data_IF_755247387308
#
_entry.id   IF_755247387308
#
_cell.length_a   1.000
_cell.length_b   1.000
_cell.length_c   1.000
_cell.angle_alpha   90.00
_cell.angle_beta   90.00
_cell.angle_gamma   90.00
#
_symmetry.space_group_name_H-M   'P 1'
#
loop_
_entity.id
_entity.type
_entity.pdbx_description
1 polymer ?
#
# COMPACT_ATOMS: atom_id res chain seq x y z
N UNK A 1 39.92 56.14 30.83
CA UNK A 1 38.29 55.16 31.91
C UNK A 1 37.71 54.33 30.51
N UNK A 2 37.77 53.12 30.80
CA UNK A 2 37.23 52.28 30.76
C UNK A 2 35.96 51.50 31.20
N UNK A 3 35.56 51.22 30.18
CA UNK A 3 34.05 50.48 30.28
C UNK A 3 34.21 49.50 29.67
N UNK A 4 35.06 48.22 30.37
CA UNK A 4 35.18 46.57 29.83
C UNK A 4 33.90 46.01 29.43
N UNK A 5 34.20 45.24 27.85
CA UNK A 5 33.55 44.17 27.20
C UNK A 5 33.32 42.92 28.24
N UNK A 6 31.60 42.49 28.74
CA UNK A 6 31.36 40.87 29.28
C UNK A 6 31.11 39.94 27.82
N UNK A 7 32.19 39.33 27.24
CA UNK A 7 32.35 38.30 26.29
C UNK A 7 32.23 37.50 27.58
N UNK A 8 30.78 36.58 27.87
CA UNK A 8 30.22 35.35 28.25
C UNK A 8 31.53 33.62 28.00
N UNK A 9 31.72 33.15 28.58
CA UNK A 9 32.47 31.74 28.28
C UNK A 9 33.61 31.85 29.20
N UNK A 10 34.20 30.58 29.83
CA UNK A 10 33.23 29.41 30.03
C UNK A 10 33.10 29.15 31.44
N UNK A 11 33.41 27.69 32.00
CA UNK A 11 33.41 26.91 33.09
C UNK A 11 32.19 26.98 34.22
N UNK A 12 31.76 25.64 34.44
CA UNK A 12 32.07 24.19 34.47
C UNK A 12 31.26 22.63 34.23
N UNK A 13 32.26 21.62 33.60
CA UNK A 13 31.21 20.59 33.02
C UNK A 13 31.19 19.97 34.98
N UNK A 14 29.95 19.37 34.79
CA UNK A 14 30.18 18.12 36.14
C UNK A 14 29.58 16.88 34.99
N UNK A 15 31.32 16.16 34.88
CA UNK A 15 31.04 15.13 34.38
C UNK A 15 30.16 14.04 34.92
N UNK A 16 29.35 13.60 34.36
CA UNK A 16 28.61 12.10 34.58
C UNK A 16 29.45 11.20 33.39
N UNK A 17 30.65 10.72 33.70
CA UNK A 17 31.35 9.56 32.76
C UNK A 17 30.33 8.52 32.78
N UNK A 18 29.98 8.56 31.65
CA UNK A 18 29.60 7.06 31.20
C UNK A 18 30.65 6.15 31.06
N UNK A 19 30.50 4.81 32.17
CA UNK A 19 32.14 4.38 31.91
C UNK A 19 31.72 3.34 30.33
N UNK A 20 33.04 4.04 29.92
CA UNK A 20 33.37 3.37 28.57
C UNK A 20 33.71 1.55 29.43
N UNK A 21 33.01 0.66 28.63
CA UNK A 21 33.71 -0.77 29.18
C UNK A 21 33.03 -1.65 30.41
N UNK A 22 31.70 -1.83 29.83
CA UNK A 22 31.40 -3.49 30.21
C UNK A 22 30.27 -3.80 29.71
N UNK A 23 30.55 -4.97 28.34
CA UNK A 23 29.72 -5.40 27.74
C UNK A 23 28.52 -5.90 28.71
N UNK A 24 27.58 -5.57 28.84
CA UNK A 24 26.68 -6.25 30.07
C UNK A 24 25.45 -6.73 29.45
N UNK A 25 24.98 -7.80 29.51
CA UNK A 25 24.38 -9.16 28.60
C UNK A 25 23.17 -9.00 28.02
N UNK A 26 22.52 -7.28 28.45
CA UNK A 26 21.36 -7.48 27.68
C UNK A 26 22.01 -6.20 26.32
N UNK A 27 22.88 -6.45 25.96
CA UNK A 27 23.60 -5.04 24.74
C UNK A 27 22.88 -5.24 23.51
N UNK A 28 22.60 -6.16 23.24
CA UNK A 28 21.88 -6.43 21.75
C UNK A 28 20.42 -5.68 22.02
N UNK A 29 19.19 -6.40 22.89
CA UNK A 29 18.51 -6.10 23.42
C UNK A 29 17.88 -4.61 23.76
N UNK A 30 19.16 -3.91 24.51
CA UNK A 30 20.07 -2.02 24.77
C UNK A 30 19.68 -1.09 24.02
N UNK A 31 20.29 -2.14 22.32
CA UNK A 31 21.00 -1.01 21.06
C UNK A 31 19.76 -1.24 20.59
N UNK A 32 18.95 -2.05 20.15
CA UNK A 32 17.37 -2.60 19.91
C UNK A 32 16.20 -1.14 20.41
N UNK A 33 16.22 -1.34 21.54
CA UNK A 33 15.30 -0.68 21.91
C UNK A 33 16.15 1.25 21.96
N UNK A 34 17.20 1.37 21.74
CA UNK A 34 18.03 2.57 21.72
C UNK A 34 18.01 2.96 19.96
N UNK A 35 17.63 2.24 19.43
CA UNK A 35 17.68 2.92 17.34
C UNK A 35 15.68 2.98 17.50
N UNK A 36 14.99 2.42 18.23
CA UNK A 36 13.60 2.23 18.05
C UNK A 36 13.03 3.92 19.22
N UNK A 37 13.74 4.18 20.44
CA UNK A 37 13.62 5.18 20.97
C UNK A 37 13.95 6.49 19.70
N UNK A 38 15.34 6.55 19.12
CA UNK A 38 15.43 7.52 18.28
C UNK A 38 14.80 7.97 17.34
N UNK A 39 14.58 6.89 16.69
CA UNK A 39 13.46 6.52 15.31
C UNK A 39 11.98 7.53 15.75
N UNK A 40 11.61 6.93 17.58
CA UNK A 40 10.72 8.03 17.82
C UNK A 40 10.80 9.48 17.90
N UNK A 41 11.75 9.65 18.94
CA UNK A 41 12.54 10.78 18.99
C UNK A 41 12.44 12.37 17.66
N UNK A 42 12.56 11.62 16.45
CA UNK A 42 12.99 12.00 15.24
C UNK A 42 11.55 12.06 14.11
N UNK A 43 10.94 10.96 15.00
CA UNK A 43 9.79 11.34 13.90
C UNK A 43 8.86 12.64 13.67
N UNK A 44 8.14 12.86 12.83
CA UNK A 44 7.64 14.18 12.87
C UNK A 44 5.93 14.27 14.10
N UNK A 45 5.46 13.28 14.25
CA UNK A 45 4.42 13.45 15.44
C UNK A 45 5.12 12.45 16.32
N UNK A 46 6.23 12.78 17.17
CA UNK A 46 7.03 12.58 18.19
C UNK A 46 6.01 12.26 19.25
N UNK A 47 5.64 11.18 19.87
CA UNK A 47 5.50 10.72 20.82
C UNK A 47 6.09 10.71 22.33
N UNK A 48 5.79 11.16 23.58
CA UNK A 48 6.82 11.88 24.93
C UNK A 48 6.37 10.56 25.60
N UNK A 49 5.16 9.83 25.53
CA UNK A 49 4.86 8.79 26.64
C UNK A 49 5.87 7.69 26.12
N UNK A 50 5.70 7.29 25.03
CA UNK A 50 6.96 6.41 24.15
C UNK A 50 8.12 6.35 24.08
N UNK A 51 8.55 7.34 24.13
CA UNK A 51 10.22 7.72 24.38
C UNK A 51 10.47 7.89 26.17
N UNK A 52 9.79 7.69 26.81
CA UNK A 52 9.14 7.72 28.47
C UNK A 52 9.55 6.20 28.40
N UNK A 53 8.70 5.58 28.14
CA UNK A 53 8.48 4.22 28.00
C UNK A 53 10.27 3.25 27.72
N UNK A 54 10.20 3.74 26.23
CA UNK A 54 11.64 3.43 25.71
C UNK A 54 12.98 3.81 27.15
N UNK A 55 12.64 4.93 27.21
CA UNK A 55 14.36 5.12 28.55
C UNK A 55 13.32 4.13 29.48
N UNK A 56 12.31 4.05 30.26
CA UNK A 56 12.12 3.50 31.28
C UNK A 56 12.63 1.97 31.06
N UNK A 57 12.49 1.21 30.05
CA UNK A 57 12.92 -0.22 29.89
C UNK A 57 14.16 -0.56 29.31
N UNK A 58 15.12 0.34 28.75
CA UNK A 58 16.82 0.55 28.70
C UNK A 58 17.24 0.76 29.56
N UNK A 59 16.67 1.58 31.05
CA UNK A 59 17.03 2.04 32.29
C UNK A 59 17.21 0.49 33.34
N UNK A 60 15.84 0.02 33.14
CA UNK A 60 15.55 -1.22 34.10
C UNK A 60 16.52 -2.45 33.53
N UNK A 61 16.40 -2.77 32.14
CA UNK A 61 17.26 -4.17 31.27
C UNK A 61 18.82 -3.35 31.46
N UNK A 62 19.34 -2.13 31.97
CA UNK A 62 20.78 -2.01 31.70
C UNK A 62 21.02 -2.00 32.85
N UNK A 63 20.30 -2.25 34.49
CA UNK A 63 20.85 -2.52 35.76
C UNK A 63 20.71 -3.93 35.89
N UNK A 64 20.16 -5.00 34.48
CA UNK A 64 20.24 -6.72 34.73
C UNK A 64 21.43 -7.03 34.85
N UNK A 65 21.75 -8.01 35.65
CA UNK A 65 23.20 -8.75 36.03
C UNK A 65 23.32 -9.80 35.40
N UNK A 66 22.04 -10.29 34.46
CA UNK A 66 21.90 -11.73 34.09
C UNK A 66 21.51 -11.14 32.44
N UNK A 67 21.29 -11.93 31.38
CA UNK A 67 21.04 -12.21 30.39
C UNK A 67 19.29 -12.01 30.20
N UNK A 68 18.17 -11.42 29.78
CA UNK A 68 16.82 -11.53 29.50
C UNK A 68 17.06 -12.71 28.39
N UNK A 69 16.57 -13.93 29.01
CA UNK A 69 16.38 -14.97 28.37
C UNK A 69 14.51 -15.08 27.37
N UNK A 70 14.19 -14.31 28.07
CA UNK A 70 12.52 -14.54 27.31
C UNK A 70 11.71 -13.45 27.78
N UNK A 71 10.75 -13.06 26.73
CA UNK A 71 9.93 -11.66 26.80
C UNK A 71 9.52 -12.11 27.70
N UNK A 72 8.65 -13.12 28.40
CA UNK A 72 8.06 -13.73 29.79
C UNK A 72 9.04 -12.70 30.65
N UNK A 73 9.77 -13.59 30.81
CA UNK A 73 10.81 -12.60 32.20
C UNK A 73 11.13 -10.73 31.40
N UNK A 74 11.00 -10.49 30.63
CA UNK A 74 11.10 -9.15 30.67
C UNK A 74 9.76 -8.28 31.05
N UNK A 75 8.86 -8.97 30.62
CA UNK A 75 7.08 -8.41 31.14
C UNK A 75 7.09 -8.38 32.95
N UNK A 76 7.82 -9.45 33.76
CA UNK A 76 8.29 -9.07 35.22
C UNK A 76 9.11 -7.89 35.34
N UNK A 77 9.31 -7.17 34.69
CA UNK A 77 10.29 -5.96 34.89
C UNK A 77 9.14 -4.49 34.84
N UNK A 78 9.35 -3.85 36.11
CA UNK A 78 9.05 -2.65 36.08
C UNK A 78 9.50 -1.21 35.28
N UNK A 79 8.45 -1.32 34.12
CA UNK A 79 9.32 -0.69 33.17
C UNK A 79 9.33 -1.08 31.69
N UNK A 80 8.79 -2.40 31.55
CA UNK A 80 8.56 -3.20 30.32
C UNK A 80 6.52 -3.57 30.15
N UNK A 81 5.97 -2.30 29.23
CA UNK A 81 5.02 -2.40 29.06
C UNK A 81 4.57 -3.28 27.82
N UNK A 82 3.35 -3.48 27.51
CA UNK A 82 2.83 -3.99 26.34
C UNK A 82 3.46 -3.91 24.86
N UNK A 83 3.90 -2.93 24.51
CA UNK A 83 4.78 -2.11 23.44
C UNK A 83 5.84 -2.42 23.44
N UNK A 84 6.32 -2.54 24.39
CA UNK A 84 7.94 -2.89 24.56
C UNK A 84 8.50 -4.18 24.78
N UNK A 85 7.46 -5.00 25.22
CA UNK A 85 7.36 -6.51 25.66
C UNK A 85 7.54 -7.15 24.03
N UNK A 86 6.21 -6.70 23.61
CA UNK A 86 5.94 -6.72 21.85
C UNK A 86 7.19 -7.03 20.87
N UNK A 87 8.32 -5.74 21.27
CA UNK A 87 9.59 -5.42 20.59
C UNK A 87 10.71 -5.88 20.64
N UNK A 88 10.77 -6.86 22.11
CA UNK A 88 11.82 -7.44 22.67
C UNK A 88 11.40 -9.36 21.83
N UNK A 89 9.93 -10.06 22.30
CA UNK A 89 9.28 -10.79 21.76
C UNK A 89 10.10 -10.49 20.11
N UNK A 90 9.17 -9.92 19.29
CA UNK A 90 9.92 -9.77 17.72
C UNK A 90 11.47 -9.73 17.35
N UNK A 91 12.54 -9.11 18.52
CA UNK A 91 13.73 -9.29 18.50
C UNK A 91 14.14 -10.70 18.48
N UNK A 92 13.45 -11.58 19.64
CA UNK A 92 13.89 -12.47 19.89
C UNK A 92 13.62 -13.63 18.47
N UNK A 93 11.96 -13.35 18.16
CA UNK A 93 11.96 -13.76 16.76
C UNK A 93 12.56 -13.83 15.35
N UNK A 94 13.15 -12.86 15.14
CA UNK A 94 14.10 -11.72 14.66
C UNK A 94 15.77 -12.82 14.87
N UNK A 95 16.11 -12.37 15.80
CA UNK A 95 17.57 -12.32 15.87
C UNK A 95 18.48 -14.13 16.08
N UNK A 96 17.18 -14.38 16.32
CA UNK A 96 17.55 -16.24 16.50
C UNK A 96 18.62 -16.49 17.83
N UNK A 97 18.25 -15.15 18.48
CA UNK A 97 18.09 -15.39 20.28
C UNK A 97 17.05 -16.06 20.67
N UNK A 98 17.41 -17.98 20.86
CA UNK A 98 16.36 -18.72 21.28
C UNK A 98 16.72 -18.46 23.03
N UNK A 99 15.53 -18.45 23.79
CA UNK A 99 15.57 -18.64 25.28
C UNK A 99 16.24 -20.16 25.35
N UNK A 100 17.20 -20.24 26.32
CA UNK A 100 18.44 -21.16 26.61
C UNK A 100 16.97 -22.36 27.61
N UNK A 101 15.74 -22.14 27.65
CA UNK A 101 14.97 -22.70 28.43
C UNK A 101 13.70 -23.30 27.34
N UNK A 102 13.75 -23.16 25.65
CA UNK A 102 12.93 -24.38 24.95
C UNK A 102 13.64 -26.03 24.75
N UNK A 103 13.05 -26.02 25.04
CA UNK A 103 13.33 -27.75 24.55
C UNK A 103 13.82 -27.30 22.95
N UNK A 104 14.64 -28.30 22.81
CA UNK A 104 15.36 -28.53 21.15
C UNK A 104 13.81 -28.81 20.55
N UNK A 105 12.81 -29.57 20.76
CA UNK A 105 11.78 -29.46 20.13
C UNK A 105 10.89 -28.11 19.98
N UNK A 106 10.48 -27.52 21.22
CA UNK A 106 10.06 -26.33 20.63
C UNK A 106 10.26 -25.17 20.17
N UNK A 107 12.18 -25.21 20.09
CA UNK A 107 13.11 -24.14 19.17
C UNK A 107 12.40 -24.62 17.67
N UNK A 108 12.60 -26.02 17.57
CA UNK A 108 12.27 -26.12 15.98
C UNK A 108 11.01 -25.73 15.72
N UNK A 109 10.38 -26.14 16.34
CA UNK A 109 8.82 -25.69 16.27
C UNK A 109 8.27 -23.95 16.06
N UNK A 110 9.33 -23.22 16.99
CA UNK A 110 9.06 -22.25 16.48
C UNK A 110 9.55 -21.45 15.45
N UNK A 111 11.01 -22.43 15.21
CA UNK A 111 11.28 -22.04 13.73
C UNK A 111 10.47 -22.30 12.07
N UNK A 112 9.74 -23.49 12.69
CA UNK A 112 9.26 -23.77 11.69
C UNK A 112 7.30 -23.11 11.74
N UNK A 113 7.15 -22.91 12.47
CA UNK A 113 5.76 -21.53 12.72
C UNK A 113 6.42 -20.49 12.03
N UNK A 114 7.21 -19.90 12.47
CA UNK A 114 8.05 -18.77 11.36
C UNK A 114 7.88 -19.07 10.26
N UNK A 115 9.03 -20.15 9.79
CA UNK A 115 8.61 -19.99 7.94
C UNK A 115 7.44 -20.16 7.54
N UNK A 116 6.28 -20.89 8.27
CA UNK A 116 5.03 -20.93 7.61
C UNK A 116 4.41 -19.72 7.50
N UNK A 117 4.60 -18.67 8.83
CA UNK A 117 3.91 -17.67 8.61
C UNK A 117 4.40 -16.64 7.32
N UNK A 118 5.43 -16.69 7.25
CA UNK A 118 6.50 -15.89 5.86
C UNK A 118 6.03 -16.38 4.67
N UNK A 119 5.07 -17.70 4.47
CA UNK A 119 5.22 -18.40 3.31
C UNK A 119 3.49 -18.22 3.24
N UNK A 120 2.42 -18.05 4.64
CA UNK A 120 1.52 -17.60 4.05
C UNK A 120 1.29 -16.41 3.89
N UNK A 121 1.90 -15.01 4.38
CA UNK A 121 2.03 -13.93 4.07
C UNK A 121 2.32 -13.27 2.87
N UNK A 122 2.95 -14.45 2.17
CA UNK A 122 2.81 -14.04 0.44
C UNK A 122 1.36 -14.36 -0.52
N UNK A 123 0.68 -14.54 0.25
CA UNK A 123 -0.45 -14.89 -0.16
C UNK A 123 -1.45 -13.63 -0.05
N UNK A 124 -1.80 -12.99 -1.09
CA UNK A 124 -2.70 -11.53 -1.15
C UNK A 124 -3.87 -12.01 -0.29
N UNK A 125 -4.12 -10.59 0.55
CA UNK A 125 -4.87 -11.17 1.68
C UNK A 125 -4.57 -11.33 2.93
N UNK A 126 -3.42 -12.04 2.74
CA UNK A 126 -2.75 -12.70 4.42
C UNK A 126 -2.11 -11.71 4.28
N UNK A 127 -2.60 -10.40 5.69
CA UNK A 127 -1.22 -10.44 6.74
C UNK A 127 -0.79 -10.70 7.73
N UNK A 128 -0.01 -9.98 8.27
CA UNK A 128 0.94 -11.13 9.50
C UNK A 128 -0.22 -11.31 10.93
N UNK A 129 -1.09 -10.54 11.09
CA UNK A 129 -1.97 -11.01 11.76
C UNK A 129 -3.32 -12.01 11.08
N UNK A 130 -3.39 -12.45 10.18
CA UNK A 130 -4.34 -13.71 9.91
C UNK A 130 -3.18 -14.87 9.45
N UNK A 131 -1.85 -14.52 9.28
CA UNK A 131 -0.77 -15.72 9.04
C UNK A 131 -0.64 -16.56 10.57
N UNK A 132 -0.61 -15.34 11.23
CA UNK A 132 -0.15 -15.98 13.00
C UNK A 132 -1.57 -16.97 13.05
N UNK A 133 -2.76 -16.36 13.42
CA UNK A 133 -3.46 -17.46 13.38
C UNK A 133 -4.17 -18.33 12.95
N UNK A 134 -3.80 -18.44 11.46
CA UNK A 134 -3.91 -19.40 10.74
C UNK A 134 -2.22 -20.87 11.16
N UNK A 135 -1.12 -20.53 11.69
CA UNK A 135 -0.10 -21.45 12.30
C UNK A 135 -0.58 -21.60 13.68
N UNK A 136 -1.44 -20.82 14.53
CA UNK A 136 -1.41 -21.21 15.66
C UNK A 136 -2.48 -22.23 15.35
N UNK A 137 -3.37 -22.28 14.32
CA UNK A 137 -3.93 -23.19 14.23
C UNK A 137 -3.90 -24.65 13.69
N UNK A 138 -2.91 -24.65 13.31
CA UNK A 138 -2.03 -25.39 13.15
C UNK A 138 -1.43 -25.85 11.15
N UNK A 139 -2.09 -24.37 10.28
CA UNK A 139 -2.10 -24.24 8.97
C UNK A 139 -0.25 -24.17 9.17
N UNK A 140 0.59 -24.93 8.62
CA UNK A 140 2.02 -24.71 7.95
C UNK A 140 2.23 -24.31 6.61
N UNK A 141 1.38 -24.81 5.49
CA UNK A 141 1.80 -24.57 3.81
C UNK A 141 0.23 -23.77 3.35
N UNK A 142 0.74 -23.28 2.28
CA UNK A 142 -0.68 -22.64 1.63
C UNK A 142 -1.85 -23.63 1.30
N UNK A 143 -1.42 -25.19 0.77
CA UNK A 143 -2.10 -25.71 0.11
C UNK A 143 -3.12 -26.59 1.33
N UNK A 144 -2.55 -26.40 2.66
CA UNK A 144 -3.60 -26.57 3.81
C UNK A 144 -4.59 -25.46 3.66
N UNK A 145 -4.50 -24.30 3.14
CA UNK A 145 -5.16 -23.27 3.14
C UNK A 145 -6.80 -23.49 2.19
N UNK A 146 -6.78 -24.36 1.32
CA UNK A 146 -7.83 -24.57 0.38
C UNK A 146 -8.81 -26.12 0.75
N UNK A 147 -7.92 -26.59 2.02
CA UNK A 147 -9.22 -27.61 2.59
C UNK A 147 -9.83 -26.87 3.99
N UNK A 148 -10.53 -27.92 4.61
CA UNK A 148 -11.50 -27.04 5.96
C UNK A 148 -10.48 -27.66 6.92
N UNK A 149 -10.45 -27.05 8.31
CA UNK A 149 -11.01 -25.64 8.55
C UNK A 149 -10.36 -24.81 8.05
N UNK A 150 -9.21 -25.02 7.59
CA UNK A 150 -8.37 -23.55 7.46
C UNK A 150 -9.23 -22.48 6.09
N UNK A 151 -9.93 -22.82 5.24
CA UNK A 151 -10.50 -22.79 4.20
C UNK A 151 -11.67 -21.56 4.69
N UNK A 152 -12.22 -22.10 5.84
CA UNK A 152 -13.27 -21.47 6.76
C UNK A 152 -12.51 -20.25 7.24
N UNK A 153 -11.33 -20.44 8.09
CA UNK A 153 -10.71 -18.81 8.27
C UNK A 153 -10.19 -18.04 7.58
N UNK A 154 -10.70 -18.16 6.16
CA UNK A 154 -10.80 -17.03 5.00
C UNK A 154 -11.95 -16.52 5.55
N UNK A 155 -11.81 -15.05 6.07
CA UNK A 155 -13.20 -14.61 6.29
C UNK A 155 -13.17 -13.86 4.95
N UNK A 156 -12.32 -13.29 4.14
CA UNK A 156 -12.57 -12.27 2.91
C UNK A 156 -12.44 -13.05 1.68
N UNK A 157 -13.15 -11.92 0.88
CA UNK A 157 -13.30 -12.25 -0.49
C UNK A 157 -11.57 -12.19 -1.21
N UNK A 158 -10.91 -11.86 -0.93
CA UNK A 158 -10.18 -11.32 -1.53
C UNK A 158 -8.29 -12.74 -0.82
N UNK A 159 -8.67 -13.24 0.17
CA UNK A 159 -8.22 -14.05 1.15
C UNK A 159 -8.38 -15.16 -0.03
N UNK A 160 -9.50 -15.69 0.11
CA UNK A 160 -9.58 -16.55 -1.20
C UNK A 160 -9.52 -16.79 -2.44
N UNK A 161 -9.81 -15.94 -2.69
CA UNK A 161 -8.90 -15.70 -4.29
C UNK A 161 -7.06 -15.46 -3.91
N UNK A 162 -6.88 -15.21 -3.33
CA UNK A 162 -5.38 -15.14 -3.16
C UNK A 162 -4.98 -16.31 -2.75
N UNK A 163 -5.61 -17.66 -2.61
CA UNK A 163 -5.27 -18.86 -2.07
C UNK A 163 -5.54 -19.63 -3.32
N UNK A 164 -6.73 -19.25 -3.84
CA UNK A 164 -6.98 -19.95 -5.04
C UNK A 164 -6.32 -19.34 -6.83
N UNK A 165 -5.97 -18.60 -6.63
CA UNK A 165 -4.72 -17.91 -7.65
C UNK A 165 -3.45 -17.57 -7.17
N UNK A 166 -2.88 -18.02 -6.16
CA UNK A 166 -1.26 -18.13 -5.53
C UNK A 166 -0.79 -18.16 -7.07
N UNK A 167 -0.53 -19.59 -7.44
CA UNK A 167 0.21 -19.58 -8.09
C UNK A 167 0.90 -18.51 -9.55
N UNK A 168 -0.48 -18.34 -10.09
CA UNK A 168 -0.91 -17.16 -11.01
C UNK A 168 -0.44 -15.98 -10.66
N UNK A 169 -0.73 -15.53 -9.83
CA UNK A 169 -0.54 -13.95 -9.02
C UNK A 169 1.33 -13.79 -8.36
N UNK A 170 1.76 -15.10 -8.18
CA UNK A 170 3.56 -14.85 -8.08
C UNK A 170 4.18 -14.49 -9.24
N UNK A 171 3.66 -14.66 -10.58
CA UNK A 171 3.87 -14.26 -11.79
C UNK A 171 3.34 -13.23 -12.80
N UNK A 172 5.14 -12.68 -13.07
CA UNK A 172 5.11 -11.63 -13.59
C UNK A 172 4.05 -11.36 -15.09
N UNK A 173 3.21 -10.34 -14.88
CA UNK A 173 2.66 -10.49 -16.49
C UNK A 173 3.44 -9.51 -17.56
N UNK A 174 3.89 -10.40 -18.62
CA UNK A 174 4.41 -9.82 -20.00
C UNK A 174 3.66 -8.49 -20.62
N UNK A 175 4.55 -7.90 -21.78
CA UNK A 175 3.75 -7.16 -22.28
C UNK A 175 2.62 -7.71 -23.13
N UNK A 176 3.16 -8.48 -24.06
CA UNK A 176 2.29 -9.59 -24.35
C UNK A 176 0.47 -9.73 -24.06
N UNK A 177 1.13 -9.88 -22.99
CA UNK A 177 -0.40 -10.63 -21.70
C UNK A 177 -0.91 -9.40 -21.85
N UNK A 178 -0.59 -8.78 -21.31
CA UNK A 178 -1.19 -7.19 -20.95
C UNK A 178 -1.91 -6.11 -22.47
N UNK A 179 -1.16 -6.57 -23.63
CA UNK A 179 -1.68 -6.42 -25.12
C UNK A 179 -2.82 -6.83 -25.10
N UNK A 180 -2.95 -7.98 -25.02
CA UNK A 180 -4.04 -9.42 -25.61
C UNK A 180 -4.82 -9.02 -24.77
N UNK A 181 -5.11 -9.00 -23.03
CA UNK A 181 -6.52 -8.43 -22.47
C UNK A 181 -7.20 -7.18 -22.77
N UNK A 182 -6.16 -6.18 -23.18
CA UNK A 182 -6.30 -5.11 -23.39
C UNK A 182 -7.22 -4.80 -24.66
N UNK A 183 -6.33 -5.83 -25.27
CA UNK A 183 -7.19 -5.95 -26.97
C UNK A 183 -8.81 -6.41 -26.97
N UNK A 184 -8.76 -7.82 -26.10
CA UNK A 184 -9.68 -7.84 -25.66
C UNK A 184 -11.12 -7.33 -25.23
N UNK A 185 -10.44 -6.54 -24.15
CA UNK A 185 -11.63 -5.54 -24.31
C UNK A 185 -11.80 -4.42 -25.15
N UNK A 186 -11.03 -3.92 -25.47
CA UNK A 186 -11.84 -3.10 -26.68
C UNK A 186 -12.40 -3.61 -27.60
N UNK A 187 -12.54 -4.73 -28.04
CA UNK A 187 -13.14 -5.68 -28.67
C UNK A 187 -14.46 -6.12 -28.19
N UNK A 188 -14.68 -6.24 -26.98
CA UNK A 188 -15.71 -7.03 -25.83
C UNK A 188 -16.40 -5.83 -25.35
N UNK A 189 -16.30 -4.35 -25.62
CA UNK A 189 -16.73 -3.23 -24.78
C UNK A 189 -17.03 -2.39 -26.28
N UNK A 190 -18.34 -1.99 -26.10
CA UNK A 190 -18.95 -0.94 -27.26
C UNK A 190 -17.54 0.47 -27.28
N UNK A 191 -17.40 0.87 -28.70
CA UNK A 191 -16.05 1.52 -29.46
C UNK A 191 -16.12 2.96 -28.66
N UNK A 192 -17.19 3.04 -28.34
CA UNK A 192 -16.94 4.66 -27.74
C UNK A 192 -16.63 4.76 -26.00
N UNK A 193 -15.64 3.89 -25.88
CA UNK A 193 -15.16 3.56 -24.86
C UNK A 193 -13.68 3.45 -25.29
N UNK A 194 -12.74 4.55 -24.41
CA UNK A 194 -10.91 4.14 -25.04
C UNK A 194 -10.57 3.33 -23.62
N UNK A 195 -9.64 2.62 -24.17
CA UNK A 195 -8.83 1.90 -23.07
C UNK A 195 -7.67 1.96 -23.40
N UNK A 196 -6.74 2.51 -22.12
CA UNK A 196 -5.68 2.71 -22.11
C UNK A 196 -4.79 2.01 -21.37
N UNK A 197 -3.89 1.28 -21.53
CA UNK A 197 -2.49 0.56 -20.46
C UNK A 197 -1.89 1.55 -19.91
N UNK A 198 -2.04 1.44 -18.33
CA UNK A 198 -1.34 2.35 -17.31
C UNK A 198 -0.22 1.71 -16.51
N UNK A 199 0.15 1.82 -15.47
CA UNK A 199 1.06 1.44 -14.45
C UNK A 199 2.20 1.24 -15.04
N UNK A 200 3.08 0.44 -14.66
CA UNK A 200 4.10 0.30 -14.89
C UNK A 200 4.36 -0.25 -16.44
N UNK A 201 3.62 -1.05 -16.82
CA UNK A 201 3.32 -1.29 -18.27
C UNK A 201 3.58 0.50 -19.36
N UNK A 202 2.74 1.59 -19.18
CA UNK A 202 3.13 2.72 -19.56
C UNK A 202 4.85 3.25 -19.21
N UNK A 203 5.02 3.01 -17.85
CA UNK A 203 6.09 3.40 -17.56
C UNK A 203 7.59 2.74 -18.09
N UNK A 204 7.32 2.00 -18.98
CA UNK A 204 8.18 1.07 -20.30
C UNK A 204 8.70 -0.21 -19.17
N UNK A 205 7.80 -0.46 -18.28
CA UNK A 205 8.57 -2.03 -17.50
C UNK A 205 8.69 -3.48 -18.63
N UNK A 206 9.86 -3.97 -18.79
CA UNK A 206 9.85 -4.90 -19.46
C UNK A 206 8.66 -6.21 -19.21
N UNK A 207 8.27 -6.33 -17.58
CA UNK A 207 7.02 -7.01 -16.94
C UNK A 207 6.24 -6.39 -16.01
N UNK A 208 4.84 -6.46 -15.22
CA UNK A 208 4.47 -5.42 -14.63
C UNK A 208 3.28 -6.80 -13.89
N UNK A 209 3.33 -6.23 -12.49
CA UNK A 209 2.67 -6.98 -11.19
C UNK A 209 1.28 -7.23 -11.94
N UNK A 210 0.36 -6.68 -12.39
CA UNK A 210 -0.94 -6.53 -12.89
C UNK A 210 -0.99 -5.90 -13.87
N UNK A 211 -2.16 -5.92 -14.61
CA UNK A 211 -2.85 -5.17 -15.59
C UNK A 211 -3.64 -4.41 -15.48
N UNK A 212 -2.85 -3.16 -15.20
CA UNK A 212 -3.83 -1.68 -14.88
C UNK A 212 -4.11 -0.87 -16.09
N UNK A 213 -6.00 -0.78 -16.45
CA UNK A 213 -6.34 -0.34 -16.91
C UNK A 213 -7.58 0.83 -17.21
N UNK A 214 -7.29 1.85 -17.95
CA UNK A 214 -7.75 3.42 -17.59
C UNK A 214 -8.87 3.29 -18.69
N UNK A 215 -10.38 3.29 -18.38
CA UNK A 215 -11.40 3.41 -19.40
C UNK A 215 -12.22 4.35 -19.36
N UNK A 216 -11.98 5.73 -20.42
CA UNK A 216 -12.72 6.33 -20.70
C UNK A 216 -13.84 6.60 -21.58
N UNK A 217 -15.06 7.31 -21.24
CA UNK A 217 -16.61 7.26 -21.91
C UNK A 217 -16.85 8.82 -22.11
N UNK A 218 -17.27 9.52 -23.38
CA UNK A 218 -17.47 10.83 -23.53
C UNK A 218 -19.09 10.84 -22.80
N UNK A 219 -19.57 10.35 -22.12
CA UNK A 219 -20.95 10.49 -21.26
C UNK A 219 -20.52 10.50 -19.95
N UNK A 220 -19.03 9.65 -19.70
CA UNK A 220 -18.78 9.26 -18.13
C UNK A 220 -18.15 11.36 -18.15
N UNK A 221 -18.82 11.91 -17.59
CA UNK A 221 -18.68 13.51 -17.44
C UNK A 221 -18.33 14.22 -15.71
N UNK A 222 -18.85 13.18 -15.05
CA UNK A 222 -18.93 13.59 -13.66
C UNK A 222 -17.79 13.25 -12.82
N UNK A 223 -16.98 14.24 -12.50
CA UNK A 223 -16.06 14.28 -11.41
C UNK A 223 -15.70 14.45 -10.41
N UNK A 224 -15.51 13.41 -9.17
CA UNK A 224 -15.62 13.22 -7.82
C UNK A 224 -15.15 14.82 -7.04
N UNK A 225 -15.86 15.64 -6.48
CA UNK A 225 -15.02 16.60 -5.80
C UNK A 225 -14.34 16.23 -4.55
N UNK A 226 -13.22 16.58 -3.96
CA UNK A 226 -12.60 16.80 -3.16
C UNK A 226 -13.32 17.44 -1.39
N UNK A 227 -13.87 16.59 -0.59
CA UNK A 227 -13.87 17.20 0.91
C UNK A 227 -13.28 17.74 1.83
N UNK A 228 -13.98 19.01 2.61
CA UNK A 228 -13.04 19.12 3.77
C UNK A 228 -12.32 20.23 3.03
N UNK A 229 -11.76 21.49 4.23
CA UNK A 229 -10.40 22.53 3.33
C UNK A 229 -9.80 21.64 3.20
N UNK A 230 -8.77 22.49 2.78
CA UNK A 230 -7.24 22.06 2.29
C UNK A 230 -5.93 21.28 3.45
N UNK A 231 -6.91 21.94 4.78
CA UNK A 231 -6.04 21.40 5.87
C UNK A 231 -6.82 20.26 6.76
N UNK A 232 -7.78 20.00 6.03
CA UNK A 232 -8.41 18.62 6.37
C UNK A 232 -9.10 18.10 5.04
N UNK A 233 -8.38 17.95 4.03
CA UNK A 233 -8.82 17.35 2.79
C UNK A 233 -9.07 15.64 3.20
N UNK A 234 -9.90 15.45 2.95
CA UNK A 234 -10.12 13.91 3.52
C UNK A 234 -10.61 13.71 1.70
N UNK A 235 -9.92 12.53 1.23
CA UNK A 235 -9.84 11.90 0.22
C UNK A 235 -10.99 10.52 0.72
N UNK A 236 -12.29 10.95 0.72
CA UNK A 236 -13.54 9.92 0.75
C UNK A 236 -13.82 9.38 -0.31
N UNK A 237 -13.69 7.97 -0.71
CA UNK A 237 -14.58 7.82 -1.26
C UNK A 237 -16.22 8.10 -1.63
N UNK A 238 -16.75 8.47 -2.77
CA UNK A 238 -17.91 8.77 -2.98
C UNK A 238 -18.71 8.32 -1.67
N UNK A 239 -18.95 9.86 -1.14
CA UNK A 239 -19.95 9.82 -0.12
C UNK A 239 -21.38 8.72 -0.95
N UNK A 240 -21.65 7.77 -0.05
CA UNK A 240 -22.90 7.01 0.16
C UNK A 240 -24.35 7.83 -0.40
N UNK A 241 -24.83 8.44 -1.68
CA UNK A 241 -25.68 9.39 -1.64
C UNK A 241 -26.76 8.65 -1.33
N UNK A 242 -28.10 8.79 -0.32
CA UNK A 242 -29.01 7.65 -0.24
C UNK A 242 -30.17 8.48 -1.49
N UNK A 243 -30.04 7.85 -2.64
CA UNK A 243 -30.46 7.26 -3.65
C UNK A 243 -30.30 6.47 -4.84
N UNK A 244 -31.34 5.86 -5.32
CA UNK A 244 -30.66 4.90 -6.18
C UNK A 244 -30.27 5.64 -7.40
N UNK A 245 -28.81 5.96 -7.54
CA UNK A 245 -28.30 6.60 -8.66
C UNK A 245 -28.31 5.38 -10.20
N UNK A 246 -28.47 5.70 -10.68
CA UNK A 246 -28.77 5.13 -12.16
C UNK A 246 -26.81 3.82 -12.04
N UNK A 247 -26.30 2.83 -12.40
CA UNK A 247 -25.53 2.04 -12.34
C UNK A 247 -24.37 2.61 -12.84
N UNK A 248 -23.30 3.04 -12.71
CA UNK A 248 -22.00 3.62 -13.19
C UNK A 248 -21.91 2.55 -14.75
N UNK A 249 -21.60 3.30 -15.51
CA UNK A 249 -21.00 2.65 -16.83
C UNK A 249 -20.23 1.66 -17.12
N UNK A 250 -19.37 1.54 -15.87
CA UNK A 250 -18.81 0.33 -15.02
C UNK A 250 -19.45 -0.97 -15.06
N UNK A 251 -20.22 -0.63 -13.91
CA UNK A 251 -21.00 -1.75 -13.84
C UNK A 251 -22.53 -1.78 -14.27
N UNK A 252 -22.91 -1.18 -15.42
CA UNK A 252 -24.35 -1.21 -16.16
C UNK A 252 -23.75 -1.89 -17.74
N UNK A 253 -22.40 -1.60 -18.16
CA UNK A 253 -22.15 -1.85 -19.76
C UNK A 253 -20.72 -2.82 -19.59
N UNK A 254 -19.69 -2.31 -18.80
CA UNK A 254 -18.31 -3.27 -19.02
C UNK A 254 -18.15 -3.74 -18.28
N UNK A 255 -18.37 -4.23 -17.26
CA UNK A 255 -18.58 -5.68 -16.38
C UNK A 255 -19.60 -6.63 -16.80
N UNK A 256 -20.41 -6.11 -17.24
CA UNK A 256 -21.70 -6.85 -17.84
C UNK A 256 -20.98 -7.64 -18.95
N UNK A 257 -20.17 -6.74 -20.04
CA UNK A 257 -19.94 -7.17 -21.57
C UNK A 257 -19.21 -8.51 -20.97
N UNK A 258 -17.81 -8.10 -20.01
CA UNK A 258 -16.52 -8.83 -19.83
C UNK A 258 -16.83 -9.86 -19.30
N UNK A 259 -17.76 -10.18 -18.56
CA UNK A 259 -18.42 -11.19 -17.67
C UNK A 259 -18.66 -12.19 -18.81
N UNK A 260 -20.23 -11.34 -20.04
CA UNK A 260 -20.89 -12.17 -20.98
C UNK A 260 -19.84 -12.54 -21.71
N UNK A 261 -18.78 -12.24 -22.16
CA UNK A 261 -17.64 -12.66 -22.99
C UNK A 261 -15.90 -13.58 -22.08
N UNK A 262 -16.19 -14.01 -20.69
CA UNK A 262 -15.88 -15.20 -20.24
C UNK A 262 -14.66 -14.34 -19.38
N UNK A 263 -14.08 -13.43 -19.63
CA UNK A 263 -12.78 -12.75 -19.34
C UNK A 263 -12.84 -12.66 -17.77
N UNK A 264 -13.50 -12.37 -16.77
CA UNK A 264 -13.61 -12.25 -15.67
C UNK A 264 -13.66 -13.64 -15.02
N UNK A 265 -12.46 -13.98 -14.23
CA UNK A 265 -12.65 -15.13 -13.44
C UNK A 265 -13.11 -14.83 -11.87
N UNK A 266 -12.36 -13.83 -11.26
CA UNK A 266 -12.99 -13.21 -10.04
C UNK A 266 -12.73 -11.88 -9.53
N UNK A 267 -13.83 -11.34 -9.04
CA UNK A 267 -14.35 -9.94 -8.44
C UNK A 267 -13.46 -9.79 -6.74
N UNK A 268 -12.35 -9.09 -6.63
CA UNK A 268 -11.64 -8.88 -5.50
C UNK A 268 -12.88 -7.46 -4.76
N UNK A 269 -12.99 -6.73 -5.81
CA UNK A 269 -13.77 -5.33 -5.13
C UNK A 269 -14.32 -4.85 -6.59
N UNK A 270 -15.20 -4.08 -6.72
CA UNK A 270 -16.24 -3.82 -7.75
C UNK A 270 -17.16 -2.65 -7.09
N UNK A 271 -16.84 -1.69 -7.64
CA UNK A 271 -17.22 -0.32 -7.50
C UNK A 271 -17.54 0.66 -8.56
N UNK A 272 -18.12 1.98 -8.53
CA UNK A 272 -18.58 2.54 -9.94
C UNK A 272 -17.36 3.35 -10.27
N UNK A 273 -16.34 3.36 -10.16
CA UNK A 273 -15.48 3.57 -10.84
C UNK A 273 -14.09 2.58 -10.74
N UNK A 274 -13.79 1.95 -10.32
CA UNK A 274 -12.99 1.03 -10.01
C UNK A 274 -13.35 -0.46 -9.94
N UNK A 275 -13.23 -1.30 -10.84
CA UNK A 275 -13.15 -3.07 -10.58
C UNK A 275 -11.85 -3.35 -10.56
N UNK A 276 -11.31 -4.46 -9.48
CA UNK A 276 -10.32 -5.45 -9.27
C UNK A 276 -10.40 -6.36 -8.96
N UNK A 277 -9.67 -7.54 -9.83
CA UNK A 277 -10.18 -9.02 -9.75
C UNK A 277 -8.69 -9.49 -10.90
N UNK A 278 -9.54 -10.85 -11.12
CA UNK A 278 -8.74 -11.92 -11.82
C UNK A 278 -9.09 -12.08 -12.97
N UNK A 279 -8.33 -12.08 -13.94
CA UNK A 279 -8.95 -12.21 -15.21
C UNK A 279 -8.12 -13.64 -15.66
N UNK A 280 -8.71 -14.23 -16.95
CA UNK A 280 -8.13 -15.18 -17.57
C UNK A 280 -7.42 -14.36 -18.43
N UNK A 281 -6.05 -14.67 -19.19
CA UNK A 281 -5.37 -14.01 -20.13
C UNK A 281 -6.02 -14.61 -21.57
N UNK A 282 -6.82 -14.31 -22.31
CA UNK A 282 -7.45 -15.02 -23.73
C UNK A 282 -6.45 -15.80 -24.71
N UNK A 283 -6.22 -16.65 -25.04
CA UNK A 283 -5.63 -17.25 -26.15
C UNK A 283 -5.78 -17.02 -27.71
N UNK A 284 -5.11 -16.24 -28.59
CA UNK A 284 -5.84 -15.41 -29.66
C UNK A 284 -6.50 -16.82 -30.53
N UNK A 285 -7.16 -17.28 -31.48
CA UNK A 285 -6.93 -18.08 -32.58
C UNK A 285 -7.16 -17.15 -33.97
N UNK A 286 -7.55 -18.37 -34.88
CA UNK A 286 -7.87 -18.21 -35.95
C UNK A 286 -9.35 -17.21 -36.06
N UNK A 287 -10.19 -17.21 -35.69
CA UNK A 287 -11.29 -16.75 -35.03
C UNK A 287 -11.20 -16.04 -33.93
N UNK A 288 -10.04 -14.87 -33.83
CA UNK A 288 -9.82 -13.95 -32.89
C UNK A 288 -9.65 -14.35 -31.55
N UNK A 289 -10.72 -14.71 -30.82
CA UNK A 289 -10.60 -15.12 -29.43
C UNK A 289 -11.17 -16.80 -28.91
N UNK A 290 -11.34 -17.20 -30.10
CA UNK A 290 -12.15 -18.10 -30.00
C UNK A 290 -13.47 -18.89 -29.34
N UNK A 291 -13.87 -20.09 -28.95
CA UNK A 291 -15.49 -20.40 -28.43
C UNK A 291 -15.23 -19.72 -26.67
N UNK A 292 -16.46 -18.56 -26.43
CA UNK A 292 -16.48 -18.13 -25.40
C UNK A 292 -16.61 -19.73 -24.02
N UNK A 293 -17.34 -21.14 -24.88
CA UNK A 293 -17.29 -22.09 -23.68
C UNK A 293 -16.18 -22.09 -23.25
N UNK A 294 -15.28 -22.22 -23.85
CA UNK A 294 -13.75 -22.94 -23.93
C UNK A 294 -13.44 -22.10 -22.89
N UNK A 295 -13.44 -20.40 -22.24
CA UNK A 295 -13.35 -19.37 -21.87
C UNK A 295 -13.61 -19.85 -20.06
N UNK A 296 -14.87 -20.37 -20.43
CA UNK A 296 -15.51 -20.21 -19.33
C UNK A 296 -15.38 -21.77 -18.87
N UNK A 297 -15.59 -22.84 -19.48
CA UNK A 297 -14.89 -23.96 -18.91
C UNK A 297 -13.04 -23.98 -17.75
N UNK A 298 -12.43 -22.95 -19.20
CA UNK A 298 -10.93 -22.77 -18.49
C UNK A 298 -11.33 -22.42 -16.92
N UNK A 299 -11.98 -21.03 -17.00
CA UNK A 299 -12.24 -20.44 -15.75
C UNK A 299 -12.56 -21.16 -14.63
N UNK A 300 -13.54 -22.02 -14.58
CA UNK A 300 -14.51 -22.79 -14.04
C UNK A 300 -13.45 -24.03 -13.28
N UNK A 301 -12.82 -24.32 -14.18
CA UNK A 301 -11.69 -25.84 -13.87
C UNK A 301 -9.96 -24.89 -13.51
N UNK A 302 -10.11 -23.51 -13.13
CA UNK A 302 -8.99 -23.03 -13.10
C UNK A 302 -7.70 -23.57 -14.14
N UNK A 303 -8.01 -24.11 -15.43
CA UNK A 303 -6.90 -23.95 -16.40
C UNK A 303 -6.39 -22.71 -16.61
N UNK A 304 -5.42 -22.69 -17.49
CA UNK A 304 -5.16 -21.45 -17.69
C UNK A 304 -4.11 -20.45 -17.28
N UNK A 305 -3.80 -19.30 -17.93
CA UNK A 305 -3.31 -18.32 -17.39
C UNK A 305 -4.23 -17.05 -16.31
N UNK A 306 -4.28 -17.02 -15.20
CA UNK A 306 -4.77 -15.83 -14.78
C UNK A 306 -3.65 -14.74 -14.10
N UNK A 307 -4.65 -13.33 -14.60
CA UNK A 307 -3.57 -11.99 -14.14
C UNK A 307 -4.48 -11.82 -13.80
N UNK A 308 -3.99 -10.48 -12.58
CA UNK A 308 -4.68 -9.68 -11.82
C UNK A 308 -4.54 -8.47 -12.66
N UNK A 309 -5.76 -7.96 -12.79
CA UNK A 309 -6.17 -6.73 -13.21
C UNK A 309 -7.09 -5.83 -12.69
N UNK A 310 -6.65 -4.07 -12.63
CA UNK A 310 -7.45 -3.23 -12.04
C UNK A 310 -8.32 -2.51 -13.63
N UNK A 311 -9.62 -2.30 -13.49
CA UNK A 311 -9.98 -0.91 -14.54
C UNK A 311 -10.47 0.27 -13.31
N UNK A 312 -10.02 1.59 -14.04
CA UNK A 312 -10.73 2.11 -13.66
C UNK A 312 -11.37 3.24 -14.68
N UNK A 313 -12.50 3.53 -14.46
CA UNK A 313 -13.49 4.15 -15.06
C UNK A 313 -13.22 6.02 -14.83
N UNK A 314 -12.93 7.03 -15.89
CA UNK A 314 -12.52 8.25 -15.62
C UNK A 314 -13.37 9.03 -16.53
N UNK A 315 -13.06 9.83 -15.98
CA UNK A 315 -14.39 11.20 -16.73
C UNK A 315 -13.04 12.01 -17.41
N UNK A 316 -14.04 12.43 -18.23
CA UNK A 316 -13.00 12.65 -19.77
C UNK A 316 -11.77 14.29 -19.25
N UNK A 317 -12.64 15.02 -18.10
CA UNK A 317 -12.02 16.19 -17.86
C UNK A 317 -10.95 15.53 -17.14
N UNK A 318 -11.05 14.40 -16.58
CA UNK A 318 -9.96 13.88 -15.48
C UNK A 318 -8.46 13.21 -16.21
N UNK A 319 -8.80 13.35 -17.52
CA UNK A 319 -7.49 12.33 -18.05
C UNK A 319 -6.08 12.74 -17.88
N UNK A 320 -5.91 13.93 -17.76
CA UNK A 320 -4.32 14.45 -17.43
C UNK A 320 -4.02 13.73 -16.11
N UNK A 321 -4.92 14.36 -14.53
CA UNK A 321 -4.90 13.99 -13.12
C UNK A 321 -4.93 12.41 -13.19
N UNK A 322 -5.53 11.26 -13.90
CA UNK A 322 -5.91 9.89 -13.63
C UNK A 322 -4.64 9.03 -14.44
N UNK A 323 -4.31 9.95 -15.53
CA UNK A 323 -2.99 9.38 -16.77
C UNK A 323 -1.90 9.52 -15.44
N UNK A 324 -1.36 10.81 -14.80
CA UNK A 324 -0.58 10.43 -13.96
C UNK A 324 -0.66 9.63 -12.55
N UNK A 325 -1.67 9.68 -12.20
CA UNK A 325 -2.24 9.21 -10.76
C UNK A 325 -1.95 7.53 -11.19
N UNK A 326 -2.71 6.78 -12.35
CA UNK A 326 -2.58 5.40 -12.65
C UNK A 326 -1.52 4.93 -13.47
N UNK A 327 -0.39 6.26 -14.25
CA UNK A 327 0.79 5.66 -14.64
C UNK A 327 1.89 5.90 -13.23
N UNK A 328 1.58 6.18 -12.47
CA UNK A 328 2.19 6.17 -11.47
C UNK A 328 4.40 6.41 -11.75
N UNK A 329 5.21 6.16 -10.86
CA UNK A 329 5.14 5.31 -9.76
C UNK A 329 4.67 6.03 -8.41
N UNK A 330 4.38 5.07 -7.38
CA UNK A 330 4.34 5.83 -6.33
C UNK A 330 4.77 7.07 -5.35
N UNK A 331 6.51 7.00 -5.67
CA UNK A 331 6.99 8.24 -5.21
C UNK A 331 6.92 9.51 -6.05
N UNK A 332 6.60 9.02 -7.77
CA UNK A 332 6.51 10.33 -8.40
C UNK A 332 5.16 10.93 -8.44
N UNK A 333 3.92 9.81 -8.05
CA UNK A 333 2.86 10.19 -7.57
C UNK A 333 2.94 11.46 -6.40
N UNK A 334 3.70 10.79 -5.42
CA UNK A 334 3.98 11.09 -3.93
C UNK A 334 4.48 13.12 -4.44
N UNK A 335 5.05 13.17 -4.97
CA UNK A 335 6.38 14.29 -5.42
C UNK A 335 5.30 15.13 -5.75
N UNK A 336 4.77 15.19 -6.98
CA UNK A 336 3.85 15.51 -7.53
C UNK A 336 2.46 16.42 -6.79
N UNK A 337 2.18 15.37 -5.92
CA UNK A 337 0.88 15.69 -5.01
C UNK A 337 2.05 16.73 -3.54
N UNK A 338 2.98 16.25 -3.52
CA UNK A 338 3.65 17.64 -2.70
C UNK A 338 3.82 18.68 -3.12
N UNK A 339 4.20 18.70 -4.65
CA UNK A 339 4.42 20.41 -5.40
C UNK A 339 2.67 20.72 -5.22
N UNK A 340 1.81 19.99 -5.94
CA UNK A 340 0.15 20.20 -5.60
C UNK A 340 -0.03 21.02 -4.24
N UNK A 341 0.21 20.66 -3.22
CA UNK A 341 -0.10 21.10 -2.05
C UNK A 341 1.05 22.63 -1.83
N UNK A 342 2.14 22.96 -2.71
CA UNK A 342 3.21 23.68 -2.13
C UNK A 342 2.26 24.77 -2.91
N UNK A 343 2.06 24.81 -4.29
CA UNK A 343 0.96 26.02 -4.75
C UNK A 343 -0.05 26.05 -4.40
N UNK A 344 -0.67 25.81 -3.45
CA UNK A 344 -2.07 26.02 -3.08
C UNK A 344 -2.90 25.10 -3.73
N UNK A 345 -2.73 24.07 -4.30
CA UNK A 345 -3.76 23.07 -4.74
C UNK A 345 -3.70 21.88 -4.53
N UNK A 346 -4.69 21.30 -4.98
CA UNK A 346 -5.02 19.76 -4.19
C UNK A 346 -4.83 18.48 -5.51
N UNK A 347 -4.13 17.54 -5.88
CA UNK A 347 -3.90 16.72 -7.19
C UNK A 347 -4.17 15.47 -6.64
N UNK A 348 -5.43 14.94 -7.05
CA UNK A 348 -5.85 13.26 -6.94
C UNK A 348 -6.15 12.95 -8.48
N UNK A 349 -6.67 11.59 -8.22
CA UNK A 349 -6.87 10.92 -9.78
C UNK A 349 -7.94 11.29 -10.62
N UNK A 350 -8.61 12.01 -9.87
CA UNK A 350 -9.97 12.97 -10.60
C UNK A 350 -9.90 14.03 -11.25
N UNK A 351 -8.64 14.88 -10.21
CA UNK A 351 -8.41 16.06 -11.21
C UNK A 351 -7.36 16.83 -10.39
N UNK A 352 -6.92 17.90 -11.00
CA UNK A 352 -6.54 18.90 -10.08
C UNK A 352 -7.29 20.16 -9.46
N UNK A 353 -7.13 20.38 -8.36
CA UNK A 353 -7.86 21.51 -7.38
C UNK A 353 -7.59 22.86 -6.80
N UNK A 354 -7.93 23.36 -7.02
CA UNK A 354 -7.82 24.97 -6.28
C UNK A 354 -8.83 24.95 -4.93
N UNK A 355 -8.55 25.86 -4.13
CA UNK A 355 -9.60 26.47 -3.29
C UNK A 355 -9.89 27.22 -3.21
N UNK A 356 -11.22 27.97 -3.32
CA UNK A 356 -11.39 29.48 -3.50
C UNK A 356 -12.37 29.75 -2.38
N UNK A 357 -11.87 30.51 -1.59
CA UNK A 357 -12.07 31.31 0.07
C UNK A 357 -13.45 31.77 -0.56
N UNK A 358 -14.75 32.24 0.01
CA UNK A 358 -15.91 33.15 -0.26
C UNK A 358 -15.33 34.14 0.15
N UNK A 359 -14.95 35.20 -0.21
CA UNK A 359 -15.31 36.77 -0.03
C UNK A 359 -16.72 36.72 0.99
N UNK A 360 -16.62 37.33 1.85
CA UNK A 360 -17.46 37.64 2.64
C UNK A 360 -18.54 38.65 2.49
N UNK A 361 -18.71 39.20 1.35
CA UNK A 361 -19.44 40.19 0.45
C UNK A 361 -20.88 39.88 0.91
N UNK A 362 -21.57 38.91 1.01
CA UNK A 362 -22.91 38.82 0.84
C UNK A 362 -23.65 37.58 1.54
N UNK A 363 -23.56 37.87 3.17
CA UNK A 363 -24.66 37.02 3.72
C UNK A 363 -24.74 37.52 5.21
N UNK A 364 -25.42 38.24 5.46
CA UNK A 364 -25.96 38.64 7.37
C UNK A 364 -26.68 37.25 7.53
N UNK A 365 -26.41 36.52 7.79
CA UNK A 365 -27.21 34.92 8.45
C UNK A 365 -25.70 35.02 9.51
N UNK A 366 -26.38 35.06 10.80
CA UNK A 366 -25.22 34.66 11.82
C UNK A 366 -25.53 33.27 11.86
N UNK A 367 -24.30 32.48 12.09
CA UNK A 367 -23.81 30.76 11.98
C UNK A 367 -22.64 30.45 11.34
N UNK A 368 -21.89 30.63 12.25
CA UNK A 368 -20.42 30.23 12.39
C UNK A 368 -19.90 29.02 11.89
N UNK A 369 -19.79 28.59 10.68
CA UNK A 369 -18.61 28.01 10.50
C UNK A 369 -17.39 28.30 9.76
N UNK A 370 -16.52 27.98 10.15
CA UNK A 370 -15.13 28.74 9.45
C UNK A 370 -14.60 28.25 8.56
N UNK A 371 -15.42 27.98 7.58
CA UNK A 371 -14.78 27.20 6.40
C UNK A 371 -15.66 27.37 4.83
N UNK A 372 -16.55 28.28 4.93
CA UNK A 372 -16.82 29.24 3.64
C UNK A 372 -16.20 29.01 2.35
N UNK A 373 -15.89 28.25 1.87
CA UNK A 373 -14.89 28.27 0.61
C UNK A 373 -15.05 26.54 -0.57
N UNK A 374 -14.59 26.66 -1.60
CA UNK A 374 -15.23 25.52 -2.11
C UNK A 374 -14.25 25.00 -3.19
N UNK A 375 -14.00 24.12 -3.96
CA UNK A 375 -12.84 23.08 -4.65
C UNK A 375 -13.46 23.57 -5.86
N UNK A 376 -12.64 23.99 -7.23
CA UNK A 376 -12.91 24.09 -8.16
C UNK A 376 -11.95 23.45 -9.13
N UNK A 377 -12.20 23.07 -10.05
CA UNK A 377 -11.38 21.86 -10.87
C UNK A 377 -10.62 22.72 -11.50
N UNK A 378 -9.58 22.31 -11.89
CA UNK A 378 -8.32 23.44 -12.48
C UNK A 378 -8.56 22.96 -13.82
N UNK A 379 -8.70 23.32 -15.06
CA UNK A 379 -8.80 23.45 -16.53
C UNK A 379 -7.50 22.48 -17.00
N UNK A 380 -7.08 21.38 -16.23
CA UNK A 380 -5.73 20.56 -17.19
C UNK A 380 -6.70 19.34 -17.46
N UNK A 381 -6.68 18.85 -19.08
CA UNK A 381 -7.10 18.09 -19.65
C UNK A 381 -6.00 16.70 -20.04
N UNK A 382 -4.89 17.70 -19.78
CA UNK A 382 -3.15 16.28 -20.33
C UNK A 382 -2.70 16.57 -19.11
N UNK A 383 -1.48 15.57 -19.26
CA UNK A 383 -0.64 15.59 -18.76
C UNK A 383 0.37 16.87 -18.36
N UNK A 384 0.66 17.13 -19.41
CA UNK A 384 1.54 18.28 -19.35
C UNK A 384 1.13 19.58 -18.85
N UNK A 385 -0.15 19.74 -19.22
CA UNK A 385 -1.44 21.19 -18.79
C UNK A 385 -1.30 20.79 -17.03
N UNK A 386 -1.41 19.60 -16.57
CA UNK A 386 -1.11 19.38 -15.06
C UNK A 386 0.19 19.57 -14.44
N UNK A 387 1.11 19.31 -15.21
CA UNK A 387 2.50 19.55 -14.70
C UNK A 387 2.83 20.76 -14.83
N UNK A 388 2.55 21.42 -15.48
CA UNK A 388 2.67 22.84 -15.88
C UNK A 388 1.67 23.80 -14.81
N UNK A 389 0.96 23.68 -14.83
CA UNK A 389 0.15 24.37 -13.20
C UNK A 389 0.87 24.46 -12.34
N UNK A 390 1.33 23.15 -12.08
CA UNK A 390 2.24 23.02 -10.78
C UNK A 390 3.59 23.23 -10.81
N UNK A 391 4.36 24.34 -11.94
CA UNK A 391 5.39 24.69 -11.86
C UNK A 391 6.28 24.09 -12.56
N UNK A 392 6.32 22.41 -12.94
CA UNK A 392 6.93 21.22 -13.61
C UNK A 392 7.14 21.11 -14.94
N UNK A 393 8.55 20.84 -15.41
CA UNK A 393 8.14 20.36 -16.99
C UNK A 393 7.91 19.10 -16.80
N UNK A 394 7.23 19.02 -18.50
CA UNK A 394 6.49 17.52 -18.35
C UNK A 394 8.01 16.18 -18.33
N UNK A 395 7.05 15.31 -17.68
CA UNK A 395 8.01 14.16 -17.63
C UNK A 395 7.28 12.84 -17.94
N UNK A 396 8.32 12.46 -19.39
CA UNK A 396 7.65 11.37 -20.13
C UNK A 396 7.26 10.44 -19.25
N UNK A 397 6.27 9.61 -19.03
CA UNK A 397 6.07 8.31 -18.20
C UNK A 397 7.04 7.16 -17.96
N UNK A 398 7.92 7.06 -18.85
CA UNK A 398 9.26 6.22 -19.07
C UNK A 398 10.21 6.02 -18.13
N UNK A 399 10.02 7.95 -17.89
CA UNK A 399 11.62 8.47 -16.98
C UNK A 399 10.28 8.62 -15.06
N UNK A 400 9.50 8.31 -15.18
CA UNK A 400 8.76 8.61 -13.67
C UNK A 400 8.69 6.93 -12.79
N UNK A 401 9.99 6.27 -12.96
CA UNK A 401 10.29 5.03 -12.18
C UNK A 401 11.35 5.23 -11.06
N UNK A 402 10.88 6.62 -10.14
CA UNK A 402 11.69 7.02 -8.77
C UNK A 402 12.33 6.07 -7.65
N UNK A 403 11.22 4.87 -7.56
CA UNK A 403 11.18 4.41 -6.74
C UNK A 403 12.72 3.63 -6.97
N UNK A 404 13.23 3.22 -8.19
CA UNK A 404 14.37 2.70 -8.80
C UNK A 404 15.36 3.70 -8.19
N UNK A 405 15.07 4.99 -8.52
CA UNK A 405 16.12 6.10 -8.13
C UNK A 405 16.49 6.10 -6.80
N UNK A 406 15.25 6.27 -6.19
CA UNK A 406 15.26 6.41 -4.62
C UNK A 406 15.41 5.30 -3.51
N UNK A 407 16.36 4.14 -4.20
CA UNK A 407 17.00 2.74 -3.53
C UNK A 407 16.13 2.53 -3.36
N UNK A 408 14.28 2.58 -3.49
CA UNK A 408 13.44 1.66 -3.02
C UNK A 408 13.12 0.97 -4.21
N UNK A 409 13.84 -0.58 -4.50
CA UNK A 409 13.65 -1.46 -5.93
C UNK A 409 12.08 -1.91 -5.59
N UNK A 410 11.63 -2.36 -6.21
CA UNK A 410 10.48 -3.45 -6.12
C UNK A 410 10.88 -4.75 -5.08
N UNK A 411 9.92 -4.59 -3.94
CA UNK A 411 10.08 -6.04 -2.90
C UNK A 411 10.59 -7.35 -3.36
N UNK A 412 11.72 -7.02 -3.47
CA UNK A 412 12.91 -8.69 -4.06
C UNK A 412 11.72 -10.28 -3.61
N UNK A 413 11.06 -10.19 -4.28
CA UNK A 413 10.65 -11.68 -4.11
C UNK A 413 11.94 -12.64 -4.14
N UNK A 414 12.38 -13.07 -2.78
CA UNK A 414 13.68 -13.93 -2.53
C UNK A 414 13.64 -14.95 -3.52
N UNK A 415 14.26 -15.04 -4.17
CA UNK A 415 14.38 -15.99 -5.88
C UNK A 415 15.18 -16.92 -4.39
N UNK A 416 14.45 -18.24 -5.24
CA UNK A 416 14.75 -20.01 -3.92
C UNK A 416 16.30 -19.79 -4.87
N UNK A 417 17.30 -19.80 -3.90
CA UNK A 417 18.48 -20.48 -4.53
C UNK A 417 18.10 -22.01 -5.06
N UNK A 418 18.72 -22.30 -6.29
CA UNK A 418 18.85 -23.83 -6.75
C UNK A 418 20.54 -23.44 -6.56
N UNK A 419 20.63 -24.74 -5.03
CA UNK A 419 21.83 -25.11 -4.95
C UNK A 419 22.08 -26.25 -5.65
N UNK A 420 23.13 -25.70 -6.96
CA UNK A 420 23.99 -26.91 -7.37
C UNK A 420 24.45 -27.97 -6.79
#
# INVERSE_FOLDING_TARGET
>A
MLLRSRLVRPLLKANVRYAAGTEGPNNAILEMLKINKEEEAQSPDKNPYKIRAFTSAIKVISELDHPIQSAIEAKALKGVGPGILRRIQDFFDTSGHTPDVLDPAAADQLKRNRVARAELEQVTGIGPVKARQLVAAGCMTIEQLKTPPYLEMLTTTQQRIGVTYFHHLGERVSRAEAETVAQFIRDAIPSKYEVIIGGSYRRGAATSSDIDLIILHPDHVHVPVPLGTPSKVSTVSATKRNGALPASLLQSEVVPALQTRGILAAAMSSGDLKWQGIVLVPEPTDDQWGERQRRLAAIESGQGVYRRMDLNLVAQKSRGAALIALTGDTEFNRDVRIRASKVGMHLNEYGLWRWNENSEENSEEEGKDDSAGFWELVRAHTEEEVLRELGMEYVEPVKRNFSLVLGKGPARMKAKGKKR
#
